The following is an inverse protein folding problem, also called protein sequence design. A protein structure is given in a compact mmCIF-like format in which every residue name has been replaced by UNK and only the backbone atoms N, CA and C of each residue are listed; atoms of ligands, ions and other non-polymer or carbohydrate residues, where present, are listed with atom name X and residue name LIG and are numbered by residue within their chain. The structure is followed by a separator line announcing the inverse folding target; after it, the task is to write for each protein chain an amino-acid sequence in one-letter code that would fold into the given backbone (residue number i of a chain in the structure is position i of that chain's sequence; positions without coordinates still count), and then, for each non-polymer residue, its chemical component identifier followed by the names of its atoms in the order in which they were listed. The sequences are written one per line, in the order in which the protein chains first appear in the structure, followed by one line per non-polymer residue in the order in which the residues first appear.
data_IF_188233558908
#
_entry.id   IF_188233558908
#
_cell.length_a   1.000
_cell.length_b   1.000
_cell.length_c   1.000
_cell.angle_alpha   90.00
_cell.angle_beta   90.00
_cell.angle_gamma   90.00
#
_symmetry.space_group_name_H-M   'P 1'
#
loop_
_entity.id
_entity.type
_entity.pdbx_description
1 polymer ?
#
# COMPACT_ATOMS: atom_id res chain seq x y z
N UNK A 1 -0.86 14.11 19.46
CA UNK A 1 -0.60 15.02 18.29
C UNK A 1 -0.02 13.97 16.95
N UNK A 2 0.54 13.19 17.69
CA UNK A 2 1.30 12.16 16.98
C UNK A 2 -0.03 10.55 16.48
N UNK A 3 -1.00 10.53 16.87
CA UNK A 3 -1.99 9.78 17.05
C UNK A 3 -2.59 9.89 15.46
N UNK A 4 -2.90 8.51 15.09
CA UNK A 4 -3.00 8.31 13.52
C UNK A 4 -1.45 7.99 12.95
N UNK A 5 -0.43 8.44 13.15
CA UNK A 5 0.91 8.38 12.61
C UNK A 5 0.96 6.79 12.72
N UNK A 6 0.99 6.09 11.64
CA UNK A 6 1.65 4.80 11.85
C UNK A 6 2.96 4.39 11.64
N UNK A 7 3.71 3.76 12.45
CA UNK A 7 5.33 3.53 12.12
C UNK A 7 5.40 2.52 10.95
N UNK A 8 4.56 1.66 10.25
CA UNK A 8 4.79 0.41 9.80
C UNK A 8 4.05 1.12 8.44
N UNK A 9 3.73 2.76 8.13
CA UNK A 9 3.30 3.45 6.60
C UNK A 9 4.28 4.38 7.19
N UNK A 10 5.13 4.72 7.73
CA UNK A 10 5.63 5.92 7.75
C UNK A 10 7.10 6.08 6.72
N UNK A 11 7.83 4.62 6.64
CA UNK A 11 8.63 4.32 5.57
C UNK A 11 8.32 5.01 4.29
N UNK A 12 9.05 5.67 3.38
CA UNK A 12 8.76 6.22 2.19
C UNK A 12 7.92 5.41 1.24
N UNK A 13 9.21 4.51 1.37
CA UNK A 13 8.81 3.24 0.42
C UNK A 13 6.91 2.02 0.54
N UNK A 14 6.91 2.05 2.09
CA UNK A 14 5.52 1.35 1.91
C UNK A 14 4.42 2.85 2.59
N UNK A 15 4.31 3.91 2.37
CA UNK A 15 3.66 5.31 2.69
C UNK A 15 3.46 4.93 0.52
N UNK A 16 4.85 4.56 0.01
CA UNK A 16 4.03 5.46 -1.35
C UNK A 16 3.70 3.74 -2.22
N UNK A 17 3.69 2.85 -1.78
CA UNK A 17 2.79 1.55 -1.85
C UNK A 17 1.58 1.65 -1.78
N UNK A 18 1.47 1.90 -0.47
CA UNK A 18 -0.44 2.12 0.04
C UNK A 18 -0.83 3.41 -0.33
N UNK A 19 0.13 4.53 -0.48
CA UNK A 19 -0.81 5.30 -1.16
C UNK A 19 -1.17 5.39 -2.98
N UNK A 20 0.11 4.55 -3.74
CA UNK A 20 -0.51 4.22 -5.47
C UNK A 20 -1.49 3.49 -5.46
N UNK A 21 -1.81 2.02 -4.09
CA UNK A 21 -2.59 1.06 -4.35
C UNK A 21 -4.04 1.93 -3.84
N UNK A 22 -3.92 2.76 -3.20
CA UNK A 22 -5.46 3.58 -3.23
C UNK A 22 -5.68 4.29 -4.09
N UNK A 23 -4.70 5.45 -4.46
CA UNK A 23 -5.24 6.18 -5.52
C UNK A 23 -5.73 5.19 -7.23
N UNK A 24 -4.88 3.90 -6.76
CA UNK A 24 -4.91 3.24 -8.27
C UNK A 24 -6.88 2.72 -8.14
N UNK A 25 -7.27 2.70 -7.37
CA UNK A 25 -8.42 1.71 -6.40
C UNK A 25 -8.18 0.33 -6.20
N UNK A 26 -7.04 -0.17 -6.12
CA UNK A 26 -6.49 -1.32 -5.45
C UNK A 26 -6.97 -1.47 -4.43
N UNK A 27 -8.33 -1.68 -3.80
CA UNK A 27 -8.32 -1.89 -2.35
C UNK A 27 -9.46 -2.82 -1.94
N UNK A 28 -9.37 -3.15 -1.50
CA UNK A 28 -10.57 -4.44 -1.06
C UNK A 28 -11.81 -3.27 -0.14
N UNK A 29 -13.04 -3.41 -0.88
CA UNK A 29 -14.07 -2.28 -0.60
C UNK A 29 -15.30 -3.33 -0.96
N UNK A 30 -16.21 -3.34 0.16
CA UNK A 30 -17.22 -3.81 0.23
C UNK A 30 -18.46 -3.58 -0.64
N UNK A 31 -18.67 -2.73 -1.72
CA UNK A 31 -18.92 -2.15 -2.52
C UNK A 31 -18.87 -2.58 -3.74
N UNK A 32 -16.94 -2.79 -4.27
CA UNK A 32 -16.80 -3.05 -5.20
C UNK A 32 -15.98 -4.70 -5.10
N UNK A 33 -16.27 -5.12 -6.84
CA UNK A 33 -15.22 -6.15 -6.83
C UNK A 33 -13.90 -5.93 -6.32
N UNK A 34 -12.81 -6.66 -6.08
CA UNK A 34 -11.81 -6.57 -5.63
C UNK A 34 -10.85 -6.00 -6.74
N UNK A 35 -10.23 -4.33 -6.65
CA UNK A 35 -9.47 -4.15 -7.67
C UNK A 35 -8.48 -4.95 -7.07
N UNK A 36 -7.35 -4.91 -7.76
CA UNK A 36 -6.19 -4.91 -7.83
C UNK A 36 -5.21 -4.70 -8.72
N UNK A 37 -3.60 -4.73 -8.18
CA UNK A 37 -2.59 -4.10 -9.11
C UNK A 37 -1.78 -4.88 -9.20
N UNK A 38 -1.72 -5.39 -10.75
CA UNK A 38 0.07 -6.27 -10.80
C UNK A 38 1.03 -5.81 -10.15
N UNK A 39 2.35 -6.79 -9.70
CA UNK A 39 3.18 -6.66 -8.91
C UNK A 39 4.22 -5.60 -10.06
N UNK A 40 4.13 -5.86 -11.11
CA UNK A 40 5.09 -5.81 -12.29
C UNK A 40 4.72 -3.83 -12.35
N UNK A 41 3.70 -3.92 -12.27
CA UNK A 41 2.79 -2.33 -12.49
C UNK A 41 3.41 -1.64 -11.48
N UNK A 42 2.90 -1.83 -9.85
CA UNK A 42 3.64 -1.24 -8.64
C UNK A 42 4.38 -0.73 -8.82
N UNK A 43 5.36 -2.04 -9.08
CA UNK A 43 6.99 -2.16 -8.79
C UNK A 43 7.62 -0.74 -9.65
N UNK A 44 7.07 -0.86 -11.11
CA UNK A 44 7.69 0.60 -12.06
C UNK A 44 7.00 1.81 -11.43
N UNK A 45 5.73 1.76 -11.05
CA UNK A 45 5.27 3.17 -10.05
C UNK A 45 5.71 3.58 -9.33
N UNK A 46 6.54 3.08 -8.75
CA UNK A 46 7.42 3.40 -7.12
C UNK A 46 8.77 3.24 -7.42
N UNK A 47 9.49 2.78 -8.70
CA UNK A 47 10.61 2.89 -8.81
C UNK A 47 11.54 1.87 -7.87
N UNK A 48 11.35 0.61 -7.34
CA UNK A 48 11.77 -0.08 -6.39
C UNK A 48 12.23 -1.49 -7.38
N UNK A 49 13.38 -2.12 -7.16
CA UNK A 49 13.53 -3.48 -7.33
C UNK A 49 12.87 -4.64 -6.90
N UNK A 50 12.51 -5.94 -7.71
CA UNK A 50 11.95 -6.91 -7.45
C UNK A 50 12.16 -7.17 -5.74
N UNK A 51 13.17 -7.45 -5.37
CA UNK A 51 13.81 -7.53 -4.06
C UNK A 51 12.87 -6.52 -3.07
N UNK A 52 13.49 -5.05 -3.05
CA UNK A 52 12.54 -3.95 -2.37
C UNK A 52 11.64 -4.02 -2.35
N UNK A 53 10.39 -4.42 -3.69
CA UNK A 53 9.17 -3.78 -3.15
C UNK A 53 8.97 -5.38 -2.44
N UNK A 54 9.22 -6.58 -3.12
CA UNK A 54 8.99 -8.04 -1.72
C UNK A 54 9.32 -7.71 -0.27
N UNK A 55 9.98 -7.20 -0.41
CA UNK A 55 10.44 -7.06 1.10
C UNK A 55 9.24 -5.65 1.77
N UNK A 56 9.05 -5.18 1.14
CA UNK A 56 8.21 -4.32 1.71
C UNK A 56 6.62 -4.62 2.05
N UNK A 57 6.41 -5.21 0.85
CA UNK A 57 4.86 -6.00 1.03
C UNK A 57 4.89 -6.92 1.84
N UNK A 58 5.92 -7.70 2.26
CA UNK A 58 6.48 -8.58 3.36
C UNK A 58 5.45 -7.54 4.67
N UNK A 59 6.37 -6.93 4.96
CA UNK A 59 6.09 -5.80 6.12
C UNK A 59 4.54 -5.43 6.35
N UNK A 60 4.06 -5.26 5.45
CA UNK A 60 2.65 -4.66 4.58
C UNK A 60 1.94 -5.91 5.64
N UNK A 61 2.41 -6.97 4.66
CA UNK A 61 1.35 -8.29 4.56
C UNK A 61 1.17 -8.22 6.38
N UNK A 62 2.32 -8.61 6.86
CA UNK A 62 2.40 -9.13 8.64
C UNK A 62 1.38 -8.05 9.16
N UNK A 63 1.49 -6.93 8.95
CA UNK A 63 0.40 -6.02 9.31
C UNK A 63 -1.15 -5.99 9.35
N UNK A 64 -1.39 -6.55 8.12
CA UNK A 64 -2.73 -7.14 7.75
C UNK A 64 -3.20 -6.00 6.89
N UNK A 65 -1.99 -5.02 6.62
CA UNK A 65 -2.54 -3.97 5.39
C UNK A 65 -2.59 -3.99 4.20
N UNK A 66 -1.85 -5.13 3.08
CA UNK A 66 -1.82 -5.62 2.43
C UNK A 66 -1.84 -7.10 1.89
N UNK A 67 -2.58 -7.32 0.84
CA UNK A 67 -3.02 -8.46 0.50
C UNK A 67 -2.35 -9.01 -1.15
N UNK A 68 -1.51 -9.95 -1.06
CA UNK A 68 -0.90 -10.46 -2.35
C UNK A 68 -1.19 -11.86 -2.24
N UNK A 69 -1.82 -12.07 -3.82
CA UNK A 69 -2.21 -13.23 -4.41
C UNK A 69 -2.07 -13.43 -5.76
N UNK A 70 -0.73 -14.76 -5.73
CA UNK A 70 -0.49 -15.51 -6.94
C UNK A 70 -1.54 -16.05 -7.93
N UNK A 71 -1.42 -15.77 -8.83
CA UNK A 71 -2.17 -16.54 -10.45
C UNK A 71 -1.02 -17.46 -10.66
N UNK A 72 -1.18 -18.49 -11.01
CA UNK A 72 -0.42 -19.48 -11.39
C UNK A 72 -0.34 -19.61 -12.97
N UNK A 73 0.30 -19.16 -13.83
CA UNK A 73 0.07 -19.36 -15.41
C UNK A 73 0.30 -21.20 -16.25
N UNK A 74 0.44 -21.42 -17.18
CA UNK A 74 0.63 -22.58 -17.50
C UNK A 74 2.27 -23.06 -17.32
N UNK A 75 2.53 -22.12 -17.29
CA UNK A 75 4.46 -22.20 -16.82
C UNK A 75 4.80 -20.83 -15.76
N UNK A 76 5.92 -20.82 -15.24
CA UNK A 76 6.51 -20.28 -14.13
C UNK A 76 6.41 -18.31 -15.29
N UNK A 77 6.64 -18.15 -16.16
CA UNK A 77 6.86 -17.41 -16.50
C UNK A 77 5.90 -16.76 -16.65
N UNK A 78 4.28 -17.32 -16.57
CA UNK A 78 3.02 -16.63 -16.72
C UNK A 78 2.40 -16.45 -15.38
N UNK A 79 3.34 -16.50 -14.20
CA UNK A 79 2.61 -16.69 -13.06
C UNK A 79 2.48 -15.02 -12.84
N UNK A 80 1.56 -14.54 -12.47
CA UNK A 80 1.53 -13.28 -11.93
C UNK A 80 1.33 -13.00 -10.51
N UNK A 81 1.42 -11.76 -9.87
CA UNK A 81 1.31 -11.60 -8.42
C UNK A 81 0.43 -10.56 -8.57
N UNK A 82 -0.52 -10.49 -7.81
CA UNK A 82 -1.75 -9.51 -7.75
C UNK A 82 -1.76 -8.76 -6.23
N UNK A 83 -1.46 -7.00 -6.35
CA UNK A 83 -1.68 -6.68 -4.86
C UNK A 83 -2.52 -6.08 -4.44
N UNK A 84 -3.26 -5.71 -3.51
CA UNK A 84 -4.51 -4.84 -3.04
C UNK A 84 -4.01 -4.18 -1.70
N UNK A 85 -4.27 -2.88 -1.34
CA UNK A 85 -4.90 -2.55 0.06
C UNK A 85 -6.03 -3.19 0.42
N UNK A 86 -5.78 -3.85 1.72
CA UNK A 86 -6.94 -4.40 2.92
C UNK A 86 -7.52 -3.13 3.30
N UNK A 87 -9.30 -3.08 3.69
CA UNK A 87 -9.59 -2.62 4.28
C UNK A 87 -9.06 -1.68 5.77
N UNK A 88 -8.04 -2.68 6.24
CA UNK A 88 -7.06 -2.15 7.47
C UNK A 88 -5.97 -1.39 7.17
N UNK A 89 -5.68 -1.54 5.77
CA UNK A 89 -4.80 -1.06 5.54
C UNK A 89 -5.35 0.59 4.84
N UNK A 90 -6.11 0.47 4.31
CA UNK A 90 -6.80 1.65 3.74
C UNK A 90 -7.36 2.54 4.95
N UNK A 91 -7.71 2.13 6.27
CA UNK A 91 -8.27 2.84 7.09
C UNK A 91 -6.74 3.47 8.06
N UNK A 92 -5.57 2.56 8.23
CA UNK A 92 -4.33 3.05 8.74
C UNK A 92 -4.05 4.32 7.91
N UNK A 93 -4.29 4.30 6.32
CA UNK A 93 -3.41 5.36 5.46
C UNK A 93 -4.07 6.52 5.52
N UNK A 94 -5.37 6.13 5.87
CA UNK A 94 -6.32 7.73 5.82
C UNK A 94 -5.72 8.13 6.87
N UNK A 95 -5.72 7.75 8.17
CA UNK A 95 -5.74 8.15 9.10
C UNK A 95 -3.83 8.74 9.56
N UNK A 96 -2.98 7.95 8.67
CA UNK A 96 -1.52 8.44 8.46
C UNK A 96 -1.75 9.71 8.01
N UNK A 97 -2.11 9.90 6.91
CA UNK A 97 -2.78 10.91 5.69
C UNK A 97 -3.42 12.21 6.67
N UNK A 98 -4.52 11.69 7.00
CA UNK A 98 -5.05 12.57 8.34
C UNK A 98 -3.86 13.69 8.97
N UNK A 99 -3.39 12.49 9.96
CA UNK A 99 -1.96 13.23 11.25
C UNK A 99 -1.16 13.86 10.06
N UNK A 100 -0.37 13.64 9.39
CA UNK A 100 0.62 14.23 8.23
C UNK A 100 -0.06 16.05 8.54
N UNK A 101 -1.58 15.87 7.60
CA UNK A 101 -1.89 16.87 7.08
C UNK A 101 -2.57 18.13 8.61
N UNK A 102 -2.39 17.48 9.86
CA UNK A 102 -2.45 17.74 11.02
C UNK A 102 -1.58 18.71 11.18
N UNK A 103 -0.40 18.05 11.25
CA UNK A 103 1.19 18.76 11.75
C UNK A 103 1.39 19.34 10.37
N UNK A 104 1.20 19.83 9.55
CA UNK A 104 1.40 20.77 8.87
C UNK A 104 0.63 21.80 8.69
N UNK A 105 -0.63 21.93 9.02
CA UNK A 105 -1.52 22.97 9.39
C UNK A 105 -0.99 23.62 10.57
N UNK A 106 -0.71 22.44 11.59
CA UNK A 106 -0.06 23.09 12.79
C UNK A 106 0.82 24.48 12.24
N UNK A 107 2.18 24.04 11.65
CA UNK A 107 3.10 24.42 11.26
C UNK A 107 2.74 26.24 11.02
N UNK A 108 1.68 26.30 9.74
CA UNK A 108 1.17 27.00 9.58
C UNK A 108 0.28 28.56 10.29
N UNK A 109 0.27 27.56 12.05
CA UNK A 109 -0.45 28.64 12.96
C UNK A 109 0.20 29.43 13.60
N UNK A 110 1.42 28.68 13.59
CA UNK A 110 2.89 29.50 14.03
C UNK A 110 3.40 31.05 13.12
#
# INVERSE_FOLDING_TARGET
MTAGIDPVIRPIDRLSICTVLDSAGATEDERRADTEMKFGVLRDLIGLSDAALTKQLGVLETHGYVRRVREYGSTRAKDKVWVSLTASGHRALRAHLAALRQIADTVHEI
#
